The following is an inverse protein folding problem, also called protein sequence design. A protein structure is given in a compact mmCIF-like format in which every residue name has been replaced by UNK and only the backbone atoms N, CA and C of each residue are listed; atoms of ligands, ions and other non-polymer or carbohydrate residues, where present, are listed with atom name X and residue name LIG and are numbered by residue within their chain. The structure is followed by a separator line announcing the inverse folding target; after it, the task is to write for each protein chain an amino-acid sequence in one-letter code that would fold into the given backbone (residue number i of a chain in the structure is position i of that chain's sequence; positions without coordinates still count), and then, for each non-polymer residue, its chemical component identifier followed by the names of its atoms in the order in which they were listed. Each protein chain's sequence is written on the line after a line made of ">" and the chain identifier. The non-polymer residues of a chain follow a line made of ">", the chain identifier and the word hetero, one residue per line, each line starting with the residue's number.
data_IF_693250514702
#
_entry.id   IF_693250514702
#
_cell.length_a   1.000
_cell.length_b   1.000
_cell.length_c   1.000
_cell.angle_alpha   90.00
_cell.angle_beta   90.00
_cell.angle_gamma   90.00
#
_symmetry.space_group_name_H-M   'P 1'
#
loop_
_entity.id
_entity.type
_entity.pdbx_description
1 polymer ?
#
# COMPACT_ATOMS: atom_id res chain seq x y z
N UNK A 1 -43.66 -35.85 34.20
CA UNK A 1 -41.98 -36.64 33.71
C UNK A 1 -41.96 -35.56 33.02
N UNK A 2 -40.23 -35.29 33.46
CA UNK A 2 -39.97 -34.12 32.35
C UNK A 2 -39.65 -34.44 30.74
N UNK A 3 -40.27 -33.06 30.55
CA UNK A 3 -39.97 -32.75 28.81
C UNK A 3 -38.84 -31.67 29.11
N UNK A 4 -37.38 -32.53 28.42
CA UNK A 4 -36.77 -32.43 28.24
C UNK A 4 -36.47 -32.72 26.35
N UNK A 5 -36.03 -32.30 25.33
CA UNK A 5 -35.27 -32.34 24.31
C UNK A 5 -35.01 -30.71 23.62
N UNK A 6 -34.19 -30.04 23.20
CA UNK A 6 -33.32 -29.46 22.46
C UNK A 6 -34.42 -28.77 21.56
N UNK A 7 -33.82 -26.90 21.88
CA UNK A 7 -33.83 -25.94 20.96
C UNK A 7 -32.94 -26.29 19.88
N UNK A 8 -32.84 -25.98 18.75
CA UNK A 8 -32.42 -26.19 17.32
C UNK A 8 -31.51 -24.92 17.40
N UNK A 9 -29.90 -25.24 18.50
CA UNK A 9 -29.06 -24.34 18.38
C UNK A 9 -28.49 -24.28 16.61
N UNK A 10 -29.34 -24.55 15.85
CA UNK A 10 -28.87 -24.31 14.28
C UNK A 10 -29.01 -23.27 13.04
N UNK A 11 -28.03 -22.82 12.61
CA UNK A 11 -27.79 -21.99 11.88
C UNK A 11 -27.16 -20.28 11.84
N UNK A 12 -26.04 -20.08 12.40
CA UNK A 12 -25.12 -19.20 12.02
C UNK A 12 -23.55 -19.49 11.91
N UNK A 13 -23.81 -20.08 10.81
CA UNK A 13 -22.83 -20.73 9.95
C UNK A 13 -23.06 -19.43 8.79
N UNK A 14 -22.97 -18.05 9.43
CA UNK A 14 -23.12 -17.29 8.36
C UNK A 14 -21.01 -17.32 7.35
N UNK A 15 -21.73 -17.70 6.47
CA UNK A 15 -20.37 -17.97 5.67
C UNK A 15 -19.84 -16.52 5.19
N UNK A 16 -18.81 -16.01 6.17
CA UNK A 16 -17.77 -15.23 6.06
C UNK A 16 -17.02 -15.54 4.44
N UNK A 17 -17.62 -15.72 3.50
CA UNK A 17 -16.60 -15.35 2.30
C UNK A 17 -16.49 -13.88 2.49
N UNK A 18 -14.78 -14.26 3.26
CA UNK A 18 -14.29 -13.15 3.71
C UNK A 18 -13.66 -12.18 2.31
N UNK A 19 -14.02 -11.88 1.46
CA UNK A 19 -13.31 -10.94 0.56
C UNK A 19 -12.30 -10.38 0.86
N UNK A 20 -11.40 -10.07 0.59
CA UNK A 20 -10.24 -9.02 1.14
C UNK A 20 -10.63 -7.60 1.72
N UNK A 21 -10.93 -7.10 2.62
CA UNK A 21 -11.31 -6.04 3.10
C UNK A 21 -10.92 -4.67 2.24
N UNK A 22 -9.34 -5.10 2.11
CA UNK A 22 -8.84 -4.07 0.92
C UNK A 22 -9.01 -4.27 -0.69
N UNK A 23 -9.41 -2.87 -1.29
CA UNK A 23 -9.36 -3.04 -2.48
C UNK A 23 -7.69 -2.85 -3.23
N UNK A 24 -7.57 -3.50 -4.62
CA UNK A 24 -6.35 -3.29 -5.29
C UNK A 24 -5.76 -2.07 -5.44
N UNK A 25 -4.96 -1.36 -4.96
CA UNK A 25 -4.93 0.22 -4.99
C UNK A 25 -4.29 0.40 -6.74
N UNK A 26 -5.51 1.07 -7.30
CA UNK A 26 -5.70 1.29 -8.80
C UNK A 26 -4.54 2.63 -9.41
N UNK A 27 -4.51 3.22 -8.52
CA UNK A 27 -3.60 5.01 -8.74
C UNK A 27 -2.22 5.04 -8.06
N UNK A 28 -1.39 5.26 -9.09
CA UNK A 28 -0.06 5.54 -8.43
C UNK A 28 0.23 6.29 -8.24
N UNK A 29 0.66 6.88 -6.83
CA UNK A 29 1.38 7.81 -6.40
C UNK A 29 2.24 8.53 -7.43
N UNK A 30 2.08 10.61 -7.62
CA UNK A 30 2.27 10.96 -8.59
C UNK A 30 3.92 11.37 -7.90
N UNK A 31 5.05 11.26 -8.19
CA UNK A 31 6.23 11.45 -7.91
C UNK A 31 6.75 12.55 -8.41
N UNK A 32 7.16 13.59 -7.69
CA UNK A 32 7.60 14.45 -8.54
C UNK A 32 9.22 14.65 -8.45
N UNK A 33 9.56 15.62 -10.10
CA UNK A 33 10.96 15.46 -10.39
C UNK A 33 11.62 15.91 -9.28
N UNK A 34 12.51 15.85 -8.53
CA UNK A 34 13.60 16.38 -7.69
C UNK A 34 14.18 17.67 -8.08
N UNK A 35 14.28 17.88 -8.98
CA UNK A 35 14.99 19.30 -9.92
C UNK A 35 14.29 20.02 -9.91
N UNK A 36 12.67 20.53 -9.46
CA UNK A 36 11.91 21.01 -9.40
C UNK A 36 11.05 21.16 -8.05
N UNK A 37 10.92 20.17 -7.78
CA UNK A 37 10.12 19.83 -6.63
C UNK A 37 10.43 20.94 -5.43
N UNK A 38 9.17 21.61 -4.46
CA UNK A 38 9.42 21.61 -3.43
C UNK A 38 9.64 20.73 -2.29
N UNK A 39 9.80 21.64 -1.00
CA UNK A 39 9.98 20.39 0.04
C UNK A 39 8.59 20.19 0.28
N UNK A 40 7.40 20.59 0.36
CA UNK A 40 6.24 20.48 0.62
C UNK A 40 5.71 18.92 -0.76
N UNK A 41 5.93 19.48 -1.78
CA UNK A 41 5.81 18.19 -2.86
C UNK A 41 6.38 16.68 -2.57
N UNK A 42 7.43 17.52 -2.26
CA UNK A 42 8.31 16.09 -1.77
C UNK A 42 7.41 15.19 -0.56
N UNK A 43 7.10 16.28 0.55
CA UNK A 43 6.62 15.46 1.51
C UNK A 43 5.68 14.86 1.46
N UNK A 44 4.76 15.10 0.42
CA UNK A 44 3.35 15.05 0.19
C UNK A 44 3.55 13.95 -1.16
N UNK A 45 4.63 13.52 -1.77
CA UNK A 45 4.85 12.69 -2.82
C UNK A 45 5.39 11.23 -1.51
N UNK A 46 5.87 11.29 -0.24
CA UNK A 46 6.20 10.53 0.60
C UNK A 46 4.80 10.26 1.42
N UNK A 47 3.95 10.48 1.72
CA UNK A 47 2.48 10.49 2.31
C UNK A 47 1.92 9.56 0.87
N UNK A 48 2.13 9.97 -0.19
CA UNK A 48 0.98 9.71 -1.24
C UNK A 48 1.90 8.11 -1.56
N UNK A 49 2.75 7.62 -1.62
CA UNK A 49 4.32 6.50 -1.52
C UNK A 49 3.70 5.74 -0.34
N UNK A 50 3.28 6.55 0.85
CA UNK A 50 3.36 5.13 2.02
C UNK A 50 2.21 4.42 2.02
N UNK A 51 1.51 5.72 1.78
CA UNK A 51 -0.01 4.74 1.58
C UNK A 51 -0.61 3.83 0.36
N UNK A 52 -0.09 4.42 -0.48
CA UNK A 52 0.21 3.04 -1.60
C UNK A 52 0.74 1.83 -1.20
N UNK A 53 2.02 1.96 -0.80
CA UNK A 53 2.49 0.53 -0.13
C UNK A 53 1.81 -0.05 0.81
N UNK A 54 1.63 0.40 1.87
CA UNK A 54 0.66 0.08 2.86
C UNK A 54 -0.69 -0.86 2.27
N UNK A 55 -1.27 0.09 1.48
CA UNK A 55 -2.62 -0.50 0.86
C UNK A 55 -2.45 -1.82 0.08
N UNK A 56 -0.97 -1.86 -1.11
CA UNK A 56 -0.27 -3.14 -1.35
C UNK A 56 -0.16 -3.87 -0.41
N UNK A 57 0.32 -3.73 0.56
CA UNK A 57 1.01 -4.86 1.12
C UNK A 57 -0.63 -5.60 1.45
N UNK A 58 -1.47 -4.83 2.53
CA UNK A 58 -2.41 -5.42 3.24
C UNK A 58 -3.67 -5.85 2.08
N UNK A 59 -3.45 -5.63 0.83
CA UNK A 59 -3.89 -6.43 -0.88
C UNK A 59 -3.47 -7.52 -0.93
N UNK A 60 -1.67 -7.69 -0.83
CA UNK A 60 -0.88 -8.89 -0.95
C UNK A 60 -0.96 -9.88 0.20
N UNK A 61 -1.38 -9.45 1.46
CA UNK A 61 -1.76 -10.47 2.57
C UNK A 61 -2.67 -11.37 2.37
N UNK A 62 -4.11 -10.87 1.52
CA UNK A 62 -5.41 -11.64 1.14
C UNK A 62 -5.54 -12.73 0.46
N UNK A 63 -4.27 -13.10 0.19
CA UNK A 63 -3.98 -14.66 -0.60
C UNK A 63 -5.35 -14.60 -2.08
N UNK A 64 -5.64 -13.68 -2.46
CA UNK A 64 -6.57 -14.26 -3.44
C UNK A 64 -5.91 -14.02 -4.70
N UNK A 65 -4.71 -14.24 -4.80
CA UNK A 65 -4.09 -13.91 -5.94
C UNK A 65 -3.47 -15.08 -6.61
N UNK A 66 -2.95 -15.40 -7.49
CA UNK A 66 -2.47 -16.94 -7.76
C UNK A 66 -1.10 -15.88 -8.00
N UNK A 67 0.45 -16.69 -7.57
CA UNK A 67 2.02 -16.33 -7.64
C UNK A 67 2.15 -15.50 -9.26
N UNK A 68 1.45 -15.17 -10.24
CA UNK A 68 2.54 -14.64 -11.42
C UNK A 68 1.66 -13.48 -10.74
N UNK A 69 0.36 -13.02 -10.40
CA UNK A 69 -0.40 -11.77 -10.57
C UNK A 69 0.39 -10.91 -8.85
N UNK A 70 -0.10 -11.98 -7.87
CA UNK A 70 1.24 -11.59 -6.85
C UNK A 70 2.82 -11.38 -7.43
N UNK A 71 3.42 -11.81 -7.85
CA UNK A 71 5.18 -11.59 -8.10
C UNK A 71 4.91 -10.07 -9.05
N UNK A 72 3.86 -9.82 -9.79
CA UNK A 72 3.75 -8.62 -10.84
C UNK A 72 3.52 -7.42 -10.04
N UNK A 73 2.37 -7.48 -9.08
CA UNK A 73 1.51 -6.40 -7.96
C UNK A 73 2.64 -6.34 -7.21
N UNK A 74 3.72 -7.10 -6.33
CA UNK A 74 4.90 -6.68 -5.86
C UNK A 74 6.02 -6.02 -6.56
N UNK A 75 6.86 -6.12 -7.71
CA UNK A 75 7.29 -5.77 -8.93
C UNK A 75 6.72 -4.34 -8.79
N UNK A 76 5.78 -4.20 -9.04
CA UNK A 76 5.17 -2.73 -9.19
C UNK A 76 5.29 -1.81 -7.56
N UNK A 77 4.89 -2.55 -6.61
CA UNK A 77 4.90 -1.73 -5.22
C UNK A 77 6.51 -1.32 -5.21
N UNK A 78 7.79 -2.28 -5.08
CA UNK A 78 9.28 -1.96 -5.54
C UNK A 78 9.47 -0.72 -6.36
N UNK A 79 9.07 -1.03 -7.54
CA UNK A 79 9.07 0.29 -8.69
C UNK A 79 8.55 1.71 -7.96
N UNK A 80 7.52 1.44 -7.61
CA UNK A 80 7.11 2.93 -6.99
C UNK A 80 7.77 3.45 -6.05
N UNK A 81 8.00 2.47 -4.76
CA UNK A 81 9.15 2.97 -4.01
C UNK A 81 10.53 3.16 -4.39
N UNK A 82 11.20 2.24 -5.58
CA UNK A 82 12.46 3.04 -5.68
C UNK A 82 12.41 4.04 -6.57
N UNK A 83 11.58 4.44 -7.46
CA UNK A 83 10.83 5.71 -7.96
C UNK A 83 11.35 7.16 -6.69
N UNK A 84 10.37 6.53 -5.63
CA UNK A 84 10.45 7.94 -4.83
C UNK A 84 11.78 8.03 -4.15
N UNK A 85 12.55 6.87 -4.03
CA UNK A 85 14.00 7.17 -3.31
C UNK A 85 14.85 7.78 -3.91
N UNK A 86 14.71 7.30 -5.61
CA UNK A 86 15.88 8.07 -6.51
C UNK A 86 15.73 9.23 -6.28
N UNK A 87 14.19 9.60 -6.51
CA UNK A 87 13.85 11.34 -6.51
C UNK A 87 13.91 11.87 -5.14
N UNK A 88 14.06 11.32 -4.20
CA UNK A 88 14.23 11.78 -2.51
C UNK A 88 15.82 12.19 -2.25
N UNK A 89 16.48 11.00 -2.94
CA UNK A 89 18.43 11.03 -2.75
C UNK A 89 19.00 12.48 -3.90
N UNK A 90 18.17 12.45 -5.18
CA UNK A 90 18.47 14.03 -5.60
C UNK A 90 18.12 15.13 -5.02
N UNK A 91 16.73 15.03 -4.48
CA UNK A 91 16.61 16.32 -3.64
C UNK A 91 17.48 16.61 -2.84
N UNK A 92 17.84 15.69 -1.43
CA UNK A 92 18.50 16.04 -0.62
C UNK A 92 20.32 16.21 -1.04
N UNK A 93 20.60 15.66 -1.87
CA UNK A 93 21.73 15.58 -2.83
C UNK A 93 22.38 17.47 -3.19
N UNK A 94 21.05 17.80 -3.57
CA UNK A 94 20.70 19.60 -4.49
C UNK A 94 20.40 20.27 -3.16
N UNK A 95 19.73 20.08 -2.06
CA UNK A 95 19.38 20.95 -0.86
C UNK A 95 20.65 20.61 0.05
N UNK A 96 21.88 20.03 -0.48
CA UNK A 96 23.26 19.97 0.26
C UNK A 96 24.49 20.75 -0.44
N UNK A 97 24.16 20.35 -1.42
CA UNK A 97 25.04 21.74 -2.47
C UNK A 97 24.59 22.98 -2.58
N UNK A 98 23.23 23.46 -2.12
CA UNK A 98 22.51 24.77 -1.86
C UNK A 98 23.51 25.64 -0.82
N UNK A 99 23.18 24.77 0.18
CA UNK A 99 23.57 24.78 1.68
C UNK A 99 24.92 24.59 1.79
N UNK A 100 25.41 24.20 1.08
CA UNK A 100 27.76 24.21 1.24
C UNK A 100 27.65 25.15 0.36
N UNK A 101 27.05 26.27 -0.38
CA UNK A 101 27.48 27.19 -1.15
C UNK A 101 27.05 28.31 -0.70
N UNK A 102 26.75 28.68 0.68
CA UNK A 102 26.43 29.88 1.05
C UNK A 102 27.41 30.13 2.84
#
# INVERSE_FOLDING_TARGET
>A
MKALIAVPALCLAMNVAAGCPVTKPRQMPVIPDAAVATEEEMYQAQEAVERYLRRGEQYLECSYMNSRQFSTFLAQLELVAEQYNHELRKYQEQQRLVAGAN
#
